data_IF_272575243332
#
_entry.id   IF_272575243332
#
_cell.length_a   1.000
_cell.length_b   1.000
_cell.length_c   1.000
_cell.angle_alpha   90.00
_cell.angle_beta   90.00
_cell.angle_gamma   90.00
#
_symmetry.space_group_name_H-M   'P 1'
#
loop_
_entity.id
_entity.type
_entity.pdbx_description
1 polymer ?
#
# COMPACT_ATOMS: atom_id res chain seq x y z
N UNK A 1 6.11 11.09 19.63
CA UNK A 1 6.58 9.98 19.26
C UNK A 1 8.31 9.66 18.96
N UNK A 2 9.14 10.31 18.75
CA UNK A 2 10.42 10.17 19.09
C UNK A 2 11.07 9.17 20.46
N UNK A 3 10.51 9.36 21.66
CA UNK A 3 10.76 8.59 22.80
C UNK A 3 10.29 7.03 22.59
N UNK A 4 8.79 6.73 21.80
CA UNK A 4 8.16 5.46 21.34
C UNK A 4 9.25 5.24 20.86
N UNK A 5 9.57 5.43 19.39
CA UNK A 5 10.60 4.93 18.30
C UNK A 5 12.00 4.09 18.83
N UNK A 6 12.79 5.35 20.00
CA UNK A 6 13.69 4.48 20.74
C UNK A 6 13.59 3.59 21.49
N UNK A 7 12.75 3.77 22.10
CA UNK A 7 12.18 2.53 22.92
C UNK A 7 11.84 1.60 22.10
N UNK A 8 11.04 1.60 21.25
CA UNK A 8 10.82 0.38 20.22
C UNK A 8 12.52 -0.67 19.72
N UNK A 9 12.90 0.44 19.36
CA UNK A 9 13.98 -0.05 18.49
C UNK A 9 14.93 -0.88 19.60
N UNK A 10 14.89 -0.67 20.89
CA UNK A 10 15.65 -1.24 21.80
C UNK A 10 14.82 -2.97 22.17
N UNK A 11 13.63 -2.47 22.71
CA UNK A 11 12.64 -3.67 22.36
C UNK A 11 12.92 -5.12 21.34
N UNK A 12 12.50 -4.10 19.94
CA UNK A 12 12.53 -5.35 19.21
C UNK A 12 13.73 -5.99 18.94
N UNK A 13 14.61 -6.13 19.41
CA UNK A 13 15.55 -7.15 19.93
C UNK A 13 15.21 -8.20 20.32
N UNK A 14 14.37 -7.96 21.21
CA UNK A 14 13.57 -9.20 22.53
C UNK A 14 12.17 -9.47 21.73
N UNK A 15 11.49 -9.19 20.58
CA UNK A 15 10.35 -9.56 20.01
C UNK A 15 11.11 -10.86 18.99
N UNK A 16 10.57 -11.77 19.41
CA UNK A 16 10.60 -13.39 18.46
C UNK A 16 9.73 -13.37 17.76
N UNK A 17 9.38 -13.34 16.30
CA UNK A 17 8.42 -13.56 15.18
C UNK A 17 9.06 -14.77 14.52
N UNK A 18 7.71 -15.37 14.45
CA UNK A 18 8.22 -16.57 12.96
C UNK A 18 8.21 -16.02 11.88
N UNK A 19 9.64 -16.65 11.00
CA UNK A 19 9.97 -16.01 9.88
C UNK A 19 8.84 -16.08 8.70
N UNK A 20 8.02 -16.27 8.67
CA UNK A 20 6.75 -15.95 7.49
C UNK A 20 5.87 -14.78 7.95
N UNK A 21 5.61 -14.71 9.42
CA UNK A 21 4.46 -13.44 10.10
C UNK A 21 5.16 -12.34 9.96
N UNK A 22 7.13 -12.46 10.21
CA UNK A 22 8.27 -11.33 10.06
C UNK A 22 8.04 -10.99 8.37
N UNK A 23 8.75 -11.77 7.16
CA UNK A 23 8.28 -11.90 6.08
C UNK A 23 6.81 -10.88 5.50
N UNK A 24 5.87 -11.59 5.99
CA UNK A 24 4.68 -10.86 5.14
C UNK A 24 4.27 -9.21 6.06
N UNK A 25 4.94 -9.36 7.16
CA UNK A 25 5.07 -7.86 7.97
C UNK A 25 5.48 -6.65 7.47
N UNK A 26 7.24 -7.23 6.99
CA UNK A 26 8.04 -6.48 6.21
C UNK A 26 7.46 -6.00 4.71
N UNK A 27 6.54 -7.15 3.69
CA UNK A 27 6.04 -6.60 2.45
C UNK A 27 5.21 -5.30 2.76
N UNK A 28 4.46 -5.47 4.03
CA UNK A 28 3.14 -4.92 4.28
C UNK A 28 3.96 -3.52 4.88
N UNK A 29 5.02 -3.07 5.98
CA UNK A 29 5.59 -2.34 5.78
C UNK A 29 6.11 -1.74 4.68
N UNK A 30 6.78 -2.89 3.82
CA UNK A 30 7.65 -2.17 2.58
C UNK A 30 6.73 -1.32 1.72
N UNK A 31 5.49 -2.17 1.76
CA UNK A 31 4.05 -1.53 0.84
C UNK A 31 3.67 -0.23 1.09
N UNK A 32 3.66 0.16 2.54
CA UNK A 32 3.00 1.08 3.28
C UNK A 32 3.97 2.19 2.96
N UNK A 33 5.40 2.15 3.07
CA UNK A 33 6.22 3.21 2.68
C UNK A 33 6.86 3.13 4.19
N UNK A 34 6.82 2.78 5.13
CA UNK A 34 7.13 2.39 6.91
C UNK A 34 8.53 2.19 6.60
N UNK A 35 9.73 3.04 7.05
CA UNK A 35 11.13 2.15 7.17
C UNK A 35 11.41 1.73 8.26
N UNK A 36 10.62 0.71 8.74
CA UNK A 36 10.81 0.41 9.70
C UNK A 36 11.22 -1.46 10.07
N UNK A 37 11.43 -2.30 10.94
CA UNK A 37 11.51 -3.52 11.10
C UNK A 37 10.25 -4.20 11.78
N UNK A 38 10.05 -4.77 11.25
CA UNK A 38 8.31 -5.70 12.12
C UNK A 38 8.32 -6.03 12.66
N UNK A 39 9.80 -6.12 14.10
CA UNK A 39 9.91 -6.11 15.27
C UNK A 39 10.03 -4.65 16.11
N UNK A 40 10.46 -3.94 15.14
CA UNK A 40 10.30 -2.35 15.64
C UNK A 40 8.64 -2.24 15.97
N UNK A 41 8.60 -2.23 15.04
CA UNK A 41 6.71 -1.97 14.64
C UNK A 41 6.25 -2.59 15.65
N UNK A 42 6.04 -3.52 16.01
CA UNK A 42 5.26 -4.58 17.19
C UNK A 42 5.69 -4.27 18.41
N UNK A 43 6.98 -3.86 18.94
CA UNK A 43 7.09 -2.80 19.73
C UNK A 43 7.08 -1.67 20.03
N UNK A 44 6.83 -0.77 19.15
CA UNK A 44 6.37 0.39 19.53
C UNK A 44 4.72 0.20 19.47
N UNK A 45 4.18 -0.75 19.28
CA UNK A 45 2.70 -0.57 19.30
C UNK A 45 2.49 -1.19 20.83
N UNK A 46 3.30 -2.35 21.61
CA UNK A 46 3.49 -2.53 22.76
C UNK A 46 3.64 -1.95 23.17
N UNK A 47 4.67 -0.85 22.96
CA UNK A 47 5.19 0.63 24.30
C UNK A 47 4.05 1.49 24.57
N UNK A 48 3.11 1.70 23.42
CA UNK A 48 2.22 2.97 22.87
C UNK A 48 0.62 1.88 23.44
N UNK A 49 0.74 0.72 23.68
CA UNK A 49 -0.40 0.49 24.85
C UNK A 49 -0.05 0.47 25.70
N UNK A 50 1.24 -0.28 26.10
CA UNK A 50 1.48 -0.52 27.57
C UNK A 50 1.71 0.60 28.43
N UNK A 51 1.69 1.86 27.84
CA UNK A 51 2.08 3.31 29.26
C UNK A 51 0.47 3.51 28.79
N UNK A 52 -0.48 3.27 28.45
CA UNK A 52 -1.97 3.03 29.06
C UNK A 52 -2.44 2.18 29.94
N UNK A 53 -1.72 1.34 29.72
CA UNK A 53 -1.93 0.04 31.46
C UNK A 53 -1.24 0.43 32.13
N UNK A 54 0.08 1.47 32.41
CA UNK A 54 0.51 1.98 33.75
C UNK A 54 0.03 2.98 34.27
N UNK A 55 -0.68 3.35 33.53
CA UNK A 55 -2.00 4.37 34.20
C UNK A 55 -3.17 3.71 34.91
N UNK A 56 -3.48 1.94 34.75
CA UNK A 56 -4.28 1.48 35.58
C UNK A 56 -3.69 1.44 37.04
N UNK A 57 -2.42 1.17 37.50
CA UNK A 57 -1.99 0.97 38.80
C UNK A 57 -2.96 2.44 39.46
N UNK A 58 -2.50 3.52 39.62
CA UNK A 58 -2.92 4.71 40.26
C UNK A 58 -4.53 4.67 39.94
N UNK A 59 -5.14 4.36 38.83
CA UNK A 59 -6.27 4.18 38.61
C UNK A 59 -7.37 3.16 39.17
N UNK A 60 -6.77 2.01 39.77
CA UNK A 60 -7.50 1.04 40.67
C UNK A 60 -7.88 1.33 41.61
N UNK A 61 -6.88 2.23 42.29
CA UNK A 61 -6.64 2.74 44.12
C UNK A 61 -7.75 4.26 44.09
N UNK A 62 -8.28 4.68 42.87
CA UNK A 62 -8.83 6.14 43.15
C UNK A 62 -10.16 5.66 42.54
N UNK A 63 -10.41 4.97 41.43
CA UNK A 63 -12.12 5.19 40.69
C UNK A 63 -11.56 3.89 39.92
N UNK A 64 -12.51 2.22 40.41
CA UNK A 64 -12.56 1.19 39.80
C UNK A 64 -13.17 1.01 38.75
N UNK A 65 -13.98 1.84 38.39
CA UNK A 65 -14.93 1.70 37.00
C UNK A 65 -14.02 2.16 36.15
N UNK A 66 -12.72 3.39 36.05
CA UNK A 66 -11.92 4.29 35.60
C UNK A 66 -11.16 3.10 34.55
N UNK A 67 -10.25 1.80 35.36
CA UNK A 67 -9.48 1.16 35.22
C UNK A 67 -10.16 0.31 34.30
N UNK A 68 -11.42 0.08 33.50
CA UNK A 68 -12.33 -0.81 32.89
C UNK A 68 -11.99 -0.04 31.62
N UNK A 69 -12.19 1.18 31.62
CA UNK A 69 -12.27 2.10 30.56
C UNK A 69 -10.60 2.17 29.98
N UNK A 70 -10.04 2.36 31.23
CA UNK A 70 -8.53 2.40 31.04
C UNK A 70 -7.90 1.14 29.89
N UNK A 71 -8.40 -0.13 30.55
CA UNK A 71 -8.15 -1.52 29.94
C UNK A 71 -8.87 -1.62 28.63
N UNK A 72 -10.17 -0.95 28.63
CA UNK A 72 -10.75 -1.40 26.92
C UNK A 72 -9.96 -0.08 25.79
N UNK A 73 -9.75 1.07 26.15
CA UNK A 73 -8.78 2.15 25.46
C UNK A 73 -7.50 1.35 25.05
N UNK A 74 -6.08 0.86 26.01
CA UNK A 74 -5.34 0.26 25.44
C UNK A 74 -5.88 -0.85 24.67
N UNK A 75 -6.49 -1.72 24.69
CA UNK A 75 -6.73 -2.71 23.64
C UNK A 75 -7.05 -1.98 22.25
N UNK A 76 -8.06 -0.84 22.26
CA UNK A 76 -8.37 0.13 20.91
C UNK A 76 -7.16 0.26 20.33
N UNK A 77 -6.47 0.89 20.86
CA UNK A 77 -4.92 1.52 20.85
C UNK A 77 -3.94 0.59 20.30
N UNK A 78 -3.85 -0.73 20.64
CA UNK A 78 -3.02 -1.68 19.77
C UNK A 78 -3.85 -2.05 18.92
N UNK A 79 -5.14 -2.51 18.47
CA UNK A 79 -5.35 -2.61 17.48
C UNK A 79 -5.34 -1.77 16.37
N UNK A 80 -5.18 -0.64 17.15
CA UNK A 80 -5.84 0.58 16.14
C UNK A 80 -4.04 0.58 15.38
N UNK A 81 -3.09 0.34 16.25
CA UNK A 81 -1.30 1.11 15.93
C UNK A 81 -1.11 -0.35 15.01
N UNK A 82 -1.48 -1.73 15.50
CA UNK A 82 -1.36 -2.76 14.88
C UNK A 82 -1.65 -2.93 13.15
N UNK A 83 -2.91 -2.20 13.09
CA UNK A 83 -3.49 -2.41 11.45
C UNK A 83 -2.95 -1.25 10.97
N UNK A 84 -2.33 -0.12 11.33
CA UNK A 84 -2.44 1.21 10.85
C UNK A 84 -1.51 0.81 9.26
N UNK A 85 -0.08 -0.11 9.33
CA UNK A 85 0.36 0.08 8.16
C UNK A 85 -0.57 -1.02 6.92
N UNK A 86 -1.45 -1.58 7.21
CA UNK A 86 -2.36 -2.38 6.51
C UNK A 86 -3.66 -1.14 5.85
N UNK A 87 -3.81 -0.29 6.65
CA UNK A 87 -4.70 0.61 6.51
C UNK A 87 -4.09 1.85 5.15
N UNK A 88 -2.66 1.78 5.40
CA UNK A 88 -2.00 2.64 4.37
C UNK A 88 -1.99 2.03 3.06
N UNK A 89 -1.80 0.77 3.31
CA UNK A 89 -1.87 0.04 1.92
C UNK A 89 -2.97 0.20 0.97
N UNK A 90 -3.75 -0.11 2.12
CA UNK A 90 -5.20 -0.07 1.40
C UNK A 90 -6.01 1.04 0.71
N UNK A 91 -5.33 2.20 2.17
CA UNK A 91 -5.99 3.34 1.03
C UNK A 91 -5.44 3.56 -0.04
N UNK A 92 -3.95 3.62 -0.28
CA UNK A 92 -3.58 3.80 -1.34
C UNK A 92 -3.94 3.20 -2.56
N UNK A 93 -3.85 1.97 -2.44
CA UNK A 93 -4.81 0.98 -3.12
C UNK A 93 -6.10 1.36 -4.07
N UNK A 94 -7.07 2.11 -2.71
CA UNK A 94 -8.36 2.57 -3.14
C UNK A 94 -8.08 3.62 -3.86
N UNK A 95 -6.96 4.61 -3.68
CA UNK A 95 -6.82 5.60 -4.86
C UNK A 95 -6.11 5.57 -5.63
N UNK A 96 -5.33 4.39 -5.84
CA UNK A 96 -4.98 4.30 -7.42
C UNK A 96 -6.06 3.55 -8.11
N UNK A 97 -6.80 2.79 -7.55
CA UNK A 97 -7.70 1.87 -8.17
C UNK A 97 -8.83 3.00 -8.79
N UNK A 98 -9.37 3.77 -7.87
CA UNK A 98 -10.44 4.66 -8.19
C UNK A 98 -9.92 5.78 -9.79
N UNK A 99 -8.15 5.56 -9.77
CA UNK A 99 -7.76 6.35 -11.16
C UNK A 99 -7.55 5.15 -12.31
N UNK A 100 -8.08 3.91 -12.53
CA UNK A 100 -7.81 3.20 -13.58
C UNK A 100 -8.32 3.20 -14.09
N UNK A 101 -9.70 3.70 -14.18
CA UNK A 101 -10.54 3.98 -15.69
C UNK A 101 -10.00 5.13 -16.36
N UNK A 102 -9.18 6.16 -15.89
CA UNK A 102 -8.87 7.52 -16.54
C UNK A 102 -7.37 7.07 -17.11
N UNK A 103 -6.63 6.55 -16.39
CA UNK A 103 -5.15 5.33 -16.66
C UNK A 103 -5.16 4.79 -17.94
N UNK A 104 -6.08 4.09 -17.83
CA UNK A 104 -6.77 3.08 -18.92
C UNK A 104 -6.78 3.48 -20.14
N UNK A 105 -7.87 4.69 -20.18
CA UNK A 105 -8.55 5.16 -21.51
C UNK A 105 -7.39 6.06 -21.90
N UNK A 106 -6.61 6.81 -20.91
CA UNK A 106 -5.64 7.51 -21.44
C UNK A 106 -4.25 6.82 -22.41
N UNK A 107 -3.78 5.56 -22.16
CA UNK A 107 -3.15 4.33 -21.87
C UNK A 107 -3.88 3.41 -23.71
N UNK A 108 -4.90 3.55 -23.83
CA UNK A 108 -5.87 3.18 -25.05
C UNK A 108 -5.81 3.93 -26.14
N UNK A 109 -5.78 5.56 -25.82
CA UNK A 109 -5.68 6.41 -26.02
C UNK A 109 -4.10 6.80 -26.85
N UNK A 110 -3.28 6.57 -26.33
CA UNK A 110 -1.64 6.25 -26.68
C UNK A 110 -1.16 5.56 -27.69
N UNK A 111 -1.86 4.01 -27.35
CA UNK A 111 -1.34 2.51 -28.04
C UNK A 111 -2.10 2.95 -29.53
N UNK A 112 -2.64 4.42 -30.18
CA UNK A 112 -3.09 4.18 -31.43
C UNK A 112 -2.15 4.64 -31.80
N UNK A 113 -1.33 5.42 -31.21
CA UNK A 113 0.02 6.28 -31.93
C UNK A 113 1.91 5.84 -31.87
N UNK A 114 1.63 4.86 -30.27
CA UNK A 114 3.23 4.47 -29.95
C UNK A 114 2.64 3.20 -29.53
N UNK A 115 3.59 2.86 -29.39
CA UNK A 115 3.97 1.17 -28.30
C UNK A 115 5.11 1.74 -27.45
N UNK A 116 5.14 2.58 -26.81
CA UNK A 116 6.24 3.46 -26.25
C UNK A 116 5.40 2.86 -24.78
N UNK A 117 5.80 1.96 -23.82
CA UNK A 117 5.08 1.92 -22.77
C UNK A 117 5.76 2.66 -21.80
N UNK A 118 7.05 2.85 -21.82
CA UNK A 118 7.77 3.60 -20.51
C UNK A 118 7.39 5.14 -21.06
N UNK A 119 7.06 5.89 -21.94
CA UNK A 119 6.82 7.19 -22.10
C UNK A 119 5.49 7.66 -21.85
N UNK A 120 4.24 6.44 -22.29
CA UNK A 120 2.93 6.19 -21.99
C UNK A 120 3.13 6.48 -20.32
N UNK A 121 3.87 6.03 -19.52
CA UNK A 121 3.62 5.51 -18.24
C UNK A 121 4.20 7.50 -17.56
N UNK A 122 5.18 7.85 -18.22
CA UNK A 122 5.24 8.72 -17.73
C UNK A 122 4.98 10.38 -18.43
N UNK A 123 4.09 10.49 -19.36
CA UNK A 123 3.18 11.11 -19.84
C UNK A 123 1.30 11.07 -18.42
N UNK A 124 1.40 9.82 -18.75
CA UNK A 124 0.45 9.83 -17.54
C UNK A 124 0.50 10.65 -16.17
N UNK A 125 2.02 10.06 -15.50
CA UNK A 125 2.26 10.40 -14.21
C UNK A 125 2.21 11.88 -14.69
N UNK A 126 2.22 12.60 -15.22
CA UNK A 126 2.26 14.24 -15.25
C UNK A 126 0.66 14.42 -14.75
N UNK A 127 -0.23 13.72 -14.74
CA UNK A 127 -1.44 14.44 -14.61
C UNK A 127 -2.12 13.11 -13.10
N UNK A 128 -1.15 12.17 -12.63
CA UNK A 128 -1.95 11.19 -11.75
C UNK A 128 -2.17 11.92 -10.55
N UNK A 129 -2.61 11.53 -9.49
CA UNK A 129 -2.82 12.07 -8.05
C UNK A 129 -1.75 11.68 -7.42
N UNK A 130 -1.49 12.03 -6.26
CA UNK A 130 -0.36 11.70 -5.39
C UNK A 130 0.48 10.43 -5.10
N UNK A 131 -0.19 9.53 -4.75
CA UNK A 131 -0.42 8.35 -4.67
C UNK A 131 -0.10 7.66 -5.72
N UNK A 132 -1.04 7.87 -6.63
CA UNK A 132 0.13 7.20 -8.35
C UNK A 132 1.08 7.42 -8.66
N UNK A 133 1.06 8.68 -8.59
CA UNK A 133 2.17 9.73 -9.47
C UNK A 133 3.72 8.98 -8.57
N UNK A 134 3.59 8.66 -7.63
CA UNK A 134 4.79 8.42 -6.24
C UNK A 134 4.96 6.82 -6.97
N UNK A 135 3.87 6.08 -7.37
CA UNK A 135 4.23 4.56 -7.79
C UNK A 135 4.76 4.55 -9.28
N UNK A 136 4.31 5.54 -10.28
CA UNK A 136 4.83 5.62 -11.47
C UNK A 136 6.18 6.33 -11.58
N UNK A 137 6.55 6.82 -10.44
CA UNK A 137 8.07 7.32 -10.39
C UNK A 137 9.01 5.88 -10.10
N UNK A 138 8.46 4.99 -9.25
CA UNK A 138 8.89 4.04 -8.69
C UNK A 138 9.23 2.80 -10.40
N UNK A 139 8.13 2.70 -11.02
CA UNK A 139 7.97 2.17 -12.02
C UNK A 139 9.05 2.50 -13.34
N UNK A 140 8.88 3.40 -13.55
CA UNK A 140 9.70 4.65 -14.80
C UNK A 140 10.68 4.28 -14.11
N UNK A 141 11.46 4.38 -12.92
CA UNK A 141 12.64 4.42 -12.26
C UNK A 141 13.50 2.95 -12.52
N UNK A 142 12.62 1.70 -11.77
CA UNK A 142 12.76 0.63 -12.49
C UNK A 142 12.67 0.17 -13.74
N UNK A 143 12.15 0.60 -14.72
CA UNK A 143 12.06 0.07 -15.86
C UNK A 143 13.56 0.63 -16.77
N UNK A 144 13.93 1.78 -16.09
CA UNK A 144 15.23 2.41 -16.69
C UNK A 144 16.41 1.51 -16.40
N UNK A 145 16.44 1.21 -15.17
CA UNK A 145 17.57 0.19 -14.68
C UNK A 145 17.30 -1.19 -14.67
N UNK A 146 16.22 -1.73 -15.19
CA UNK A 146 16.05 -3.05 -15.43
C UNK A 146 14.81 -3.50 -16.60
N UNK A 147 14.61 -4.47 -16.67
CA UNK A 147 13.75 -5.03 -17.74
C UNK A 147 12.49 -4.62 -17.65
N UNK A 148 11.38 -4.07 -18.45
CA UNK A 148 10.13 -3.72 -18.30
C UNK A 148 9.36 -4.16 -17.92
N UNK A 149 9.10 -6.20 -17.80
CA UNK A 149 8.82 -6.55 -17.62
C UNK A 149 8.43 -7.16 -16.25
N UNK A 150 10.26 -6.92 -15.78
CA UNK A 150 10.08 -6.91 -14.59
C UNK A 150 10.11 -5.96 -13.42
N UNK A 151 10.09 -4.87 -13.89
CA UNK A 151 9.46 -3.50 -13.49
C UNK A 151 7.78 -4.07 -13.24
N UNK A 152 7.47 -4.21 -14.11
CA UNK A 152 6.07 -3.94 -14.32
C UNK A 152 5.39 -5.32 -13.30
N UNK A 153 6.26 -6.11 -13.09
CA UNK A 153 5.60 -7.49 -12.15
C UNK A 153 5.78 -7.00 -10.90
N UNK A 154 7.24 -6.11 -10.32
CA UNK A 154 7.35 -5.62 -9.26
C UNK A 154 6.00 -4.26 -8.82
N UNK A 155 5.64 -3.67 -9.81
CA UNK A 155 4.46 -2.57 -9.57
C UNK A 155 3.42 -3.32 -9.25
N UNK A 156 3.29 -4.24 -9.67
CA UNK A 156 1.41 -5.34 -9.78
C UNK A 156 1.89 -6.32 -8.25
N UNK A 157 3.14 -6.66 -7.72
CA UNK A 157 3.19 -7.36 -6.33
C UNK A 157 3.42 -5.92 -5.26
N UNK A 158 3.48 -5.16 -5.47
CA UNK A 158 3.89 -3.89 -4.21
C UNK A 158 2.40 -2.90 -3.85
N UNK A 159 1.23 -3.33 -4.68
CA UNK A 159 -0.11 -2.86 -5.07
C UNK A 159 -1.14 -4.08 -4.46
N UNK A 160 -1.13 -5.11 -5.13
CA UNK A 160 -1.75 -6.41 -4.95
C UNK A 160 -3.35 -6.18 -5.53
N UNK A 161 -3.38 -5.53 -6.39
CA UNK A 161 -4.74 -5.11 -7.14
C UNK A 161 -5.26 -5.94 -8.13
N UNK A 162 -6.39 -6.63 -8.32
CA UNK A 162 -6.92 -7.59 -9.08
C UNK A 162 -6.60 -6.64 -10.10
N UNK A 163 -7.08 -5.31 -10.74
CA UNK A 163 -7.74 -4.56 -11.34
C UNK A 163 -6.61 -4.05 -12.28
N UNK A 164 -5.45 -3.50 -11.14
CA UNK A 164 -4.00 -3.17 -11.56
C UNK A 164 -3.17 -4.85 -12.53
N UNK A 165 -3.56 -5.53 -11.95
CA UNK A 165 -3.20 -6.99 -12.43
C UNK A 165 -3.10 -7.26 -13.59
N UNK A 166 -4.47 -6.83 -13.89
CA UNK A 166 -5.11 -6.68 -15.65
C UNK A 166 -4.72 -5.69 -16.30
N UNK A 167 -4.22 -4.50 -15.95
CA UNK A 167 -3.30 -3.12 -16.74
C UNK A 167 -2.49 -3.86 -17.03
N UNK A 168 -1.57 -4.23 -16.17
CA UNK A 168 -0.05 -4.77 -15.75
C UNK A 168 0.15 -6.19 -17.10
N UNK A 169 -0.76 -6.86 -16.91
CA UNK A 169 -0.76 -8.44 -17.99
C UNK A 169 -1.41 -7.98 -19.66
N UNK A 170 -2.09 -6.66 -19.55
CA UNK A 170 -2.04 -6.02 -21.05
C UNK A 170 -0.83 -5.18 -21.16
N UNK A 171 -0.25 -4.69 -20.44
CA UNK A 171 1.17 -3.35 -21.23
C UNK A 171 2.20 -4.66 -21.08
N UNK A 172 2.05 -5.46 -20.57
CA UNK A 172 3.35 -6.82 -20.82
C UNK A 172 3.24 -7.45 -22.06
N UNK A 173 1.81 -7.76 -22.54
CA UNK A 173 0.94 -7.77 -23.89
C UNK A 173 2.25 -6.65 -24.58
N UNK A 174 1.66 -5.81 -24.75
CA UNK A 174 1.98 -4.73 -25.59
C UNK A 174 3.21 -5.11 -25.84
N UNK A 175 4.34 -4.77 -24.92
CA UNK A 175 5.84 -4.92 -24.38
C UNK A 175 6.42 -6.63 -25.63
N UNK A 176 5.80 -7.33 -25.93
CA UNK A 176 5.82 -8.60 -26.49
C UNK A 176 5.48 -8.59 -27.88
N UNK A 177 4.83 -7.23 -28.00
CA UNK A 177 4.13 -7.34 -29.26
C UNK A 177 2.76 -7.53 -29.96
N UNK A 178 2.59 -7.90 -29.22
CA UNK A 178 0.67 -8.13 -28.89
C UNK A 178 0.07 -6.90 -29.49
N UNK A 179 -1.09 -6.86 -30.09
CA UNK A 179 -2.45 -6.14 -30.46
C UNK A 179 -2.71 -5.59 -29.18
N UNK A 180 -2.17 -4.49 -28.19
CA UNK A 180 -2.65 -4.31 -26.65
C UNK A 180 -3.78 -3.33 -27.34
N UNK A 181 -4.72 -2.47 -28.14
CA UNK A 181 -5.23 -1.58 -28.22
C UNK A 181 -7.25 -2.42 -27.97
N UNK A 182 -7.36 -3.38 -28.41
CA UNK A 182 -8.66 -4.15 -27.99
C UNK A 182 -8.64 -4.42 -26.95
N UNK A 183 -7.52 -5.12 -25.83
CA UNK A 183 -7.77 -5.48 -25.10
C UNK A 183 -7.73 -4.15 -23.74
N UNK A 184 -6.75 -3.29 -24.02
CA UNK A 184 -7.05 -2.01 -23.49
C UNK A 184 -8.81 -1.32 -23.71
N UNK A 185 -9.16 -1.55 -24.43
CA UNK A 185 -10.26 -0.54 -25.13
C UNK A 185 -11.80 -1.67 -24.22
N UNK A 186 -11.28 -2.98 -24.19
CA UNK A 186 -12.66 -4.10 -22.90
C UNK A 186 -11.94 -3.23 -21.58
N UNK A 187 -10.90 -3.67 -21.25
CA UNK A 187 -10.49 -3.19 -19.88
C UNK A 187 -11.38 -1.43 -19.61
N UNK A 188 -10.98 -0.36 -20.57
CA UNK A 188 -11.63 0.70 -20.46
C UNK A 188 -13.32 1.00 -20.31
N UNK A 189 -14.05 0.03 -20.93
CA UNK A 189 -15.35 -0.24 -20.75
C UNK A 189 -15.72 -0.96 -19.54
N UNK A 190 -14.93 -2.36 -18.82
CA UNK A 190 -15.23 -2.49 -17.89
C UNK A 190 -15.30 -1.74 -16.58
N UNK A 191 -13.56 -1.10 -16.66
CA UNK A 191 -13.28 0.09 -15.50
C UNK A 191 -14.61 1.04 -15.49
N UNK A 192 -15.03 1.42 -16.54
CA UNK A 192 -15.86 2.49 -16.54
C UNK A 192 -17.29 2.06 -16.30
N UNK A 193 -17.67 0.45 -16.41
CA UNK A 193 -18.75 0.18 -15.70
C UNK A 193 -18.68 -0.10 -13.84
N UNK A 194 -17.31 -0.18 -13.32
CA UNK A 194 -17.10 -0.70 -11.71
C UNK A 194 -17.28 1.02 -11.11
N UNK A 195 -16.65 1.84 -12.30
CA UNK A 195 -16.82 3.29 -11.83
C UNK A 195 -18.25 4.04 -11.37
N UNK A 196 -19.34 3.38 -12.46
CA UNK A 196 -20.31 4.12 -12.13
C UNK A 196 -20.94 3.05 -10.85
N UNK A 197 -20.99 2.16 -10.98
CA UNK A 197 -21.11 1.46 -9.96
C UNK A 197 -21.01 1.74 -8.25
N UNK A 198 -19.92 2.27 -8.26
CA UNK A 198 -19.22 2.86 -7.01
C UNK A 198 -19.85 4.05 -6.58
N UNK A 199 -20.84 4.83 -8.16
CA UNK A 199 -20.92 5.99 -8.00
C UNK A 199 -22.57 6.23 -6.97
N UNK A 200 -23.09 4.83 -7.19
CA UNK A 200 -24.37 5.02 -6.75
C UNK A 200 -24.71 4.17 -5.24
#
# INVERSE_FOLDING_TARGET
>A
DAFYMDGAAYLGKYIGMNAYKKSRMQNVLNAAGLRMTPETYMAYAYLKAGSIFLLIIPALHVFPLLAILLVLLGVMVYYKETRKAEELVREKREQIEGELYRFVSTITQELKNSRDVLSMLEHYKENAGEMFQKELDIVCADMRSSSYEAALTRFEARLNSPQLSDVVRGLIGVLRGDDGAVYFQMLTHDFKQAELQRLK
#
